data_IF_315991906110
#
_entry.id   IF_315991906110
#
_cell.length_a   1.000
_cell.length_b   1.000
_cell.length_c   1.000
_cell.angle_alpha   90.00
_cell.angle_beta   90.00
_cell.angle_gamma   90.00
#
_symmetry.space_group_name_H-M   'P 1'
#
loop_
_entity.id
_entity.type
_entity.pdbx_description
1 polymer ?
#
# COMPACT_ATOMS: atom_id res chain seq x y z
N UNK A 1 -3.72 -9.42 -71.24
CA UNK A 1 -2.98 -10.03 -69.79
C UNK A 1 -2.05 -9.32 -69.70
N UNK A 2 -2.32 -8.97 -68.71
CA UNK A 2 -2.89 -8.79 -67.33
C UNK A 2 -3.76 -7.61 -66.45
N UNK A 3 -4.70 -8.35 -65.68
CA UNK A 3 -5.38 -7.33 -64.79
C UNK A 3 -4.49 -6.59 -63.76
N UNK A 4 -4.87 -5.56 -63.08
CA UNK A 4 -5.46 -5.00 -62.16
C UNK A 4 -4.62 -5.81 -60.68
N UNK A 5 -3.57 -4.98 -60.22
CA UNK A 5 -3.90 -5.08 -58.76
C UNK A 5 -4.44 -3.64 -58.63
N UNK A 6 -5.46 -3.73 -57.85
CA UNK A 6 -6.17 -2.56 -57.50
C UNK A 6 -5.53 -2.64 -55.87
N UNK A 7 -5.78 -1.25 -56.31
CA UNK A 7 -5.78 -0.61 -54.53
C UNK A 7 -6.32 -1.75 -53.05
N UNK A 8 -5.75 -1.32 -52.08
CA UNK A 8 -5.63 -2.01 -51.04
C UNK A 8 -5.17 -0.53 -49.75
N UNK A 9 -5.38 0.47 -49.63
CA UNK A 9 -5.36 0.99 -49.00
C UNK A 9 -5.54 0.46 -47.23
N UNK A 10 -4.60 -0.15 -46.28
CA UNK A 10 -5.28 -1.50 -45.74
C UNK A 10 -5.73 -0.36 -44.18
N UNK A 11 -6.91 0.10 -43.66
CA UNK A 11 -7.26 0.88 -42.88
C UNK A 11 -7.27 -0.69 -41.71
N UNK A 12 -5.85 0.18 -40.97
CA UNK A 12 -6.03 -0.54 -39.45
C UNK A 12 -6.77 0.40 -38.56
N UNK A 13 -7.75 -0.47 -38.08
CA UNK A 13 -8.87 -0.24 -37.27
C UNK A 13 -7.98 -0.67 -35.98
N UNK A 14 -7.53 0.48 -35.30
CA UNK A 14 -6.72 0.08 -33.81
C UNK A 14 -8.34 0.02 -32.69
N UNK A 15 -8.19 -1.17 -32.62
CA UNK A 15 -8.84 -1.90 -31.61
C UNK A 15 -8.34 -1.43 -30.09
N UNK A 16 -8.76 -0.22 -30.23
CA UNK A 16 -8.50 0.38 -28.68
C UNK A 16 -9.26 -0.54 -27.31
N UNK A 17 -8.96 -1.25 -27.32
CA UNK A 17 -9.58 -2.28 -25.97
C UNK A 17 -9.68 -1.40 -25.05
N UNK A 18 -11.16 -0.92 -25.08
CA UNK A 18 -11.32 0.20 -23.72
C UNK A 18 -11.37 -1.46 -22.53
N UNK A 19 -10.24 -0.71 -22.22
CA UNK A 19 -10.55 -1.36 -20.33
C UNK A 19 -11.08 -0.72 -20.33
N UNK A 20 -12.48 -1.61 -19.53
CA UNK A 20 -13.48 -0.92 -18.84
C UNK A 20 -12.99 -1.11 -17.67
N UNK A 21 -12.74 -0.11 -16.76
CA UNK A 21 -11.98 -0.03 -16.08
C UNK A 21 -12.61 -0.71 -14.74
N UNK A 22 -13.48 -1.84 -14.73
CA UNK A 22 -13.68 -2.61 -13.67
C UNK A 22 -13.21 -2.03 -12.35
N UNK A 23 -14.06 -2.00 -11.13
CA UNK A 23 -13.90 -1.06 -9.90
C UNK A 23 -14.24 -1.80 -9.47
N UNK A 24 -13.72 -2.34 -7.51
CA UNK A 24 -13.86 -2.62 -6.54
C UNK A 24 -14.63 -1.29 -5.96
N UNK A 25 -15.84 -1.01 -5.01
CA UNK A 25 -16.09 -0.06 -4.86
C UNK A 25 -16.00 -0.81 -3.51
N UNK A 26 -15.55 0.13 -2.31
CA UNK A 26 -15.43 -0.22 -1.11
C UNK A 26 -15.95 0.54 0.17
N UNK A 27 -16.90 0.11 0.74
CA UNK A 27 -17.78 1.13 2.20
C UNK A 27 -17.38 0.61 3.29
N UNK A 28 -17.60 1.90 4.37
CA UNK A 28 -16.85 1.19 5.36
C UNK A 28 -18.04 1.58 6.76
N UNK A 29 -18.29 0.90 7.42
CA UNK A 29 -18.95 1.58 8.79
C UNK A 29 -18.61 2.70 9.60
N UNK A 30 -19.46 3.39 10.04
CA UNK A 30 -18.81 4.79 10.68
C UNK A 30 -17.87 4.62 11.81
N UNK A 31 -17.97 3.72 12.41
CA UNK A 31 -16.79 3.18 13.14
C UNK A 31 -15.64 2.69 12.86
N UNK A 32 -15.35 2.19 11.20
CA UNK A 32 -14.43 1.80 10.65
C UNK A 32 -13.42 3.07 10.10
N UNK A 33 -12.10 3.10 10.67
CA UNK A 33 -11.25 4.00 10.61
C UNK A 33 -10.59 3.19 9.62
N UNK A 34 -10.24 3.99 7.87
CA UNK A 34 -9.16 3.25 7.36
C UNK A 34 -7.98 4.21 7.22
N UNK A 35 -6.50 3.28 7.37
CA UNK A 35 -5.19 3.51 7.66
C UNK A 35 -4.43 3.87 6.57
N UNK A 36 -4.72 3.23 5.90
CA UNK A 36 -3.68 2.71 4.52
C UNK A 36 -4.34 1.75 3.26
N UNK A 37 -3.77 1.72 2.27
CA UNK A 37 -4.57 0.93 0.91
C UNK A 37 -2.74 0.49 0.18
N UNK A 38 -2.70 -0.65 0.33
CA UNK A 38 -1.98 -1.58 -0.66
C UNK A 38 -0.64 -0.92 0.05
N UNK A 39 -0.28 -1.02 1.31
CA UNK A 39 0.95 0.06 2.01
C UNK A 39 0.65 1.16 2.12
N UNK A 40 0.12 2.12 1.59
CA UNK A 40 -0.05 3.66 1.35
C UNK A 40 -0.93 4.24 2.17
N UNK A 41 -0.34 5.04 3.09
CA UNK A 41 -1.19 5.17 4.48
C UNK A 41 -1.76 6.90 3.34
N UNK A 42 -3.28 7.01 4.25
CA UNK A 42 -4.19 7.61 4.16
C UNK A 42 -3.00 9.35 4.18
N UNK A 43 -3.26 10.26 4.48
CA UNK A 43 -2.79 11.83 4.41
C UNK A 43 -2.70 11.98 5.91
N UNK A 44 -1.33 12.43 6.43
CA UNK A 44 -1.54 12.60 7.68
C UNK A 44 -3.15 13.38 8.18
N UNK A 45 -3.86 14.15 7.42
CA UNK A 45 -4.71 15.34 8.11
C UNK A 45 -5.97 14.90 6.90
N UNK A 46 -6.49 13.64 6.44
CA UNK A 46 -7.31 13.36 5.87
C UNK A 46 -8.03 12.74 7.03
N UNK A 47 -9.41 13.18 7.23
CA UNK A 47 -10.23 11.94 7.51
C UNK A 47 -10.62 10.74 6.76
N UNK A 48 -10.58 9.82 7.67
CA UNK A 48 -10.86 8.57 6.53
C UNK A 48 -11.93 8.90 5.55
N UNK A 49 -11.85 7.96 4.92
CA UNK A 49 -13.04 8.26 3.69
C UNK A 49 -14.28 7.06 3.90
N UNK A 50 -15.29 7.38 3.67
CA UNK A 50 -16.48 6.39 4.00
C UNK A 50 -16.79 5.28 2.84
N UNK A 51 -16.03 5.52 1.87
CA UNK A 51 -15.92 4.59 0.46
C UNK A 51 -14.54 5.37 -0.31
N UNK A 52 -14.11 4.01 -1.21
CA UNK A 52 -12.95 4.35 -1.95
C UNK A 52 -13.15 3.61 -3.10
N UNK A 53 -12.56 3.90 -4.08
CA UNK A 53 -12.59 3.16 -5.19
C UNK A 53 -11.29 2.02 -5.63
N UNK A 54 -11.36 0.90 -5.24
CA UNK A 54 -9.83 0.38 -6.05
C UNK A 54 -9.97 -0.71 -6.84
N UNK A 55 -8.71 -0.78 -7.78
CA UNK A 55 -8.87 -2.02 -8.59
C UNK A 55 -8.77 -2.73 -8.81
N UNK A 56 -9.67 -3.53 -9.67
CA UNK A 56 -9.96 -5.16 -9.49
C UNK A 56 -8.54 -6.26 -8.82
N UNK A 57 -8.69 -7.37 -8.55
CA UNK A 57 -8.15 -8.22 -8.13
C UNK A 57 -7.49 -7.54 -6.22
N UNK A 58 -6.54 -8.23 -5.96
CA UNK A 58 -5.62 -8.40 -4.40
C UNK A 58 -5.72 -7.35 -4.32
N UNK A 59 -6.52 -7.19 -3.07
CA UNK A 59 -6.36 -5.83 -2.22
C UNK A 59 -5.97 -5.78 -0.79
N UNK A 60 -5.34 -5.13 -0.29
CA UNK A 60 -4.91 -5.29 1.18
C UNK A 60 -5.51 -3.96 1.91
N UNK A 61 -5.99 -4.09 2.80
CA UNK A 61 -6.41 -2.44 3.22
C UNK A 61 -6.23 -2.68 5.13
N UNK A 62 -5.36 -1.41 5.57
CA UNK A 62 -5.21 -1.33 7.12
C UNK A 62 -6.04 -0.28 7.73
N UNK A 63 -6.96 -1.00 8.50
CA UNK A 63 -8.18 -0.85 9.29
C UNK A 63 -8.07 -1.08 10.54
N UNK A 64 -9.09 0.02 11.23
CA UNK A 64 -8.87 -0.19 12.78
C UNK A 64 -10.73 -0.06 13.14
N UNK A 65 -10.69 -0.08 14.43
CA UNK A 65 -12.41 0.14 14.51
C UNK A 65 -11.82 1.67 15.86
N UNK A 66 -12.54 2.86 15.71
CA UNK A 66 -12.04 4.30 16.00
C UNK A 66 -13.67 4.45 16.40
N UNK A 67 -14.24 4.77 17.62
CA UNK A 67 -15.26 5.22 18.18
C UNK A 67 -14.78 5.47 19.47
N UNK A 68 -16.35 6.39 19.92
CA UNK A 68 -16.88 7.42 21.44
C UNK A 68 -17.55 5.66 22.22
N UNK A 69 -16.96 5.60 23.09
CA UNK A 69 -17.39 4.27 23.88
C UNK A 69 -17.38 4.97 25.06
N UNK A 70 -19.03 4.80 25.72
CA UNK A 70 -19.01 5.30 26.91
C UNK A 70 -18.21 4.56 28.21
N UNK A 71 -17.91 5.07 29.39
CA UNK A 71 -17.35 5.23 30.47
C UNK A 71 -18.31 6.00 31.53
N UNK A 72 -18.54 5.29 32.42
CA UNK A 72 -18.86 5.73 33.51
C UNK A 72 -20.00 7.32 32.99
N UNK A 73 -20.51 7.01 32.08
CA UNK A 73 -21.46 8.26 31.78
C UNK A 73 -20.55 9.25 30.66
N UNK A 74 -19.58 9.06 30.71
CA UNK A 74 -18.46 10.25 30.21
C UNK A 74 -18.24 9.27 28.52
N UNK A 75 -17.89 9.82 27.57
CA UNK A 75 -17.74 9.39 25.95
C UNK A 75 -16.12 9.22 25.80
N UNK A 76 -15.20 8.65 25.89
CA UNK A 76 -14.15 8.53 25.68
C UNK A 76 -13.39 7.42 24.19
N UNK A 77 -12.92 8.02 23.32
CA UNK A 77 -12.70 7.91 22.37
C UNK A 77 -11.67 6.42 22.70
N UNK A 78 -12.27 5.25 21.74
CA UNK A 78 -11.73 4.35 21.77
C UNK A 78 -11.35 3.50 20.53
N UNK A 79 -9.94 3.28 20.42
CA UNK A 79 -9.28 2.97 18.71
C UNK A 79 -8.48 1.27 19.33
N UNK A 80 -9.08 0.82 18.18
CA UNK A 80 -8.43 -1.27 18.68
C UNK A 80 -7.07 -1.02 17.45
N UNK A 81 -6.15 -1.84 18.04
CA UNK A 81 -5.17 -2.43 16.47
C UNK A 81 -5.26 -2.39 15.45
N UNK A 82 -4.59 -2.20 14.51
CA UNK A 82 -4.86 -1.70 13.03
C UNK A 82 -4.72 -3.44 12.74
N UNK A 83 -5.82 -3.97 11.73
CA UNK A 83 -6.06 -5.22 11.17
C UNK A 83 -5.25 -5.06 9.68
N UNK A 84 -5.05 -5.94 8.73
CA UNK A 84 -4.90 -6.10 7.52
C UNK A 84 -6.35 -6.75 6.94
N UNK A 85 -6.79 -6.27 5.93
CA UNK A 85 -7.88 -7.09 5.22
C UNK A 85 -7.42 -7.40 3.97
N UNK A 86 -7.08 -8.74 3.30
CA UNK A 86 -6.62 -8.85 2.33
C UNK A 86 -7.75 -9.46 1.41
N UNK A 87 -8.22 -9.31 0.60
CA UNK A 87 -9.33 -9.76 -0.16
C UNK A 87 -8.88 -9.71 -1.86
N UNK A 88 -9.70 -10.53 -2.76
CA UNK A 88 -9.32 -10.79 -4.36
C UNK A 88 -10.96 -10.50 -4.70
N UNK A 89 -11.16 -9.49 -5.32
CA UNK A 89 -12.52 -9.31 -5.82
C UNK A 89 -12.74 -8.40 -7.01
N UNK A 90 -13.89 -8.19 -7.60
CA UNK A 90 -13.27 -7.91 -9.16
C UNK A 90 -14.99 -7.16 -9.28
N UNK A 91 -15.26 -5.73 -9.87
CA UNK A 91 -16.67 -5.36 -10.36
C UNK A 91 -17.49 -5.79 -9.01
N UNK A 92 -17.89 -5.22 -8.21
CA UNK A 92 -18.18 -5.75 -7.06
C UNK A 92 -18.43 -4.66 -6.13
N UNK A 93 -19.50 -4.12 -4.93
CA UNK A 93 -19.31 -3.70 -4.02
C UNK A 93 -19.17 -4.31 -2.46
N UNK A 94 -18.42 -3.72 -1.54
CA UNK A 94 -18.00 -4.31 -0.43
C UNK A 94 -18.29 -3.19 0.59
N UNK A 95 -19.02 -3.68 1.72
CA UNK A 95 -19.30 -3.13 3.38
C UNK A 95 -18.07 -4.13 3.90
N UNK A 96 -17.61 -3.37 4.71
CA UNK A 96 -16.93 -3.86 5.72
C UNK A 96 -17.09 -2.65 7.20
N UNK A 97 -17.67 -3.79 8.02
CA UNK A 97 -18.14 -3.54 9.45
C UNK A 97 -17.16 -3.77 10.67
N UNK A 98 -17.25 -3.83 12.07
CA UNK A 98 -16.78 -4.32 12.70
C UNK A 98 -17.69 -5.71 12.77
N UNK A 99 -17.02 -6.96 13.16
CA UNK A 99 -17.68 -8.08 13.74
C UNK A 99 -18.76 -8.27 15.34
N UNK A 100 -18.20 -7.28 15.68
CA UNK A 100 -19.29 -7.12 17.42
C UNK A 100 -19.40 -5.45 17.32
N UNK A 101 -20.79 -4.79 17.60
CA UNK A 101 -21.00 -3.77 18.50
C UNK A 101 -20.25 -3.04 19.86
N UNK A 102 -19.79 -2.41 19.53
CA UNK A 102 -19.05 -1.78 20.93
C UNK A 102 -19.38 -0.78 21.31
N UNK A 103 -20.08 -0.27 22.63
CA UNK A 103 -20.93 0.66 22.99
C UNK A 103 -20.72 1.25 24.34
N UNK A 104 -20.48 0.06 24.88
CA UNK A 104 -19.85 0.46 26.78
C UNK A 104 -18.22 -0.31 27.10
N UNK A 105 -17.58 -0.22 27.66
CA UNK A 105 -16.40 -0.03 28.19
C UNK A 105 -16.58 -1.84 28.11
N UNK A 106 -17.44 -2.18 28.97
CA UNK A 106 -17.36 -3.60 28.91
C UNK A 106 -17.63 -4.76 27.90
N UNK A 107 -17.46 -3.94 27.28
CA UNK A 107 -17.80 -4.62 25.41
C UNK A 107 -15.79 -4.67 24.93
N UNK A 108 -15.19 -3.75 25.76
CA UNK A 108 -13.99 -3.75 24.69
C UNK A 108 -12.92 -4.47 25.11
N UNK A 109 -13.40 -5.56 26.38
CA UNK A 109 -12.11 -6.42 26.78
C UNK A 109 -12.08 -7.38 25.50
N UNK A 110 -10.91 -7.79 25.18
CA UNK A 110 -10.25 -8.68 24.03
C UNK A 110 -10.45 -8.35 22.46
N UNK A 111 -11.43 -6.98 22.09
CA UNK A 111 -11.59 -6.74 21.13
C UNK A 111 -10.55 -5.59 20.67
N UNK A 112 -9.99 -5.09 22.01
CA UNK A 112 -8.94 -3.89 21.59
C UNK A 112 -7.74 -4.62 21.30
N UNK A 113 -7.57 -5.95 21.52
CA UNK A 113 -6.08 -6.62 21.73
C UNK A 113 -6.49 -7.31 20.01
N UNK A 114 -7.47 -7.99 19.68
CA UNK A 114 -7.92 -9.05 18.40
C UNK A 114 -9.07 -8.18 18.09
N UNK A 115 -9.06 -7.18 17.78
CA UNK A 115 -10.19 -7.26 16.79
C UNK A 115 -10.33 -7.61 15.33
N UNK A 116 -11.80 -7.93 15.42
CA UNK A 116 -12.29 -8.54 13.87
C UNK A 116 -13.11 -7.98 13.06
N UNK A 117 -13.32 -7.98 11.86
CA UNK A 117 -14.07 -7.44 10.88
C UNK A 117 -14.98 -8.46 10.40
N UNK A 118 -16.20 -8.07 9.75
CA UNK A 118 -16.84 -8.37 8.75
C UNK A 118 -16.96 -7.62 7.51
N UNK A 119 -17.05 -8.88 6.58
CA UNK A 119 -17.38 -8.27 4.77
C UNK A 119 -18.65 -8.80 4.51
N UNK A 120 -19.34 -7.91 3.66
CA UNK A 120 -20.23 -8.32 2.80
C UNK A 120 -20.49 -7.86 1.75
N UNK A 121 -20.41 -8.30 0.66
CA UNK A 121 -20.24 -8.03 -1.02
C UNK A 121 -21.85 -8.42 -1.38
N UNK A 122 -22.15 -7.41 -2.02
CA UNK A 122 -23.36 -6.77 -2.63
C UNK A 122 -24.66 -7.05 -1.38
N UNK A 123 -24.64 -7.05 0.02
CA UNK A 123 -24.85 -7.42 1.15
C UNK A 123 -25.27 -8.81 1.70
N UNK A 124 -24.45 -9.70 1.15
CA UNK A 124 -24.36 -10.91 1.33
C UNK A 124 -22.83 -11.27 2.27
N UNK A 125 -23.05 -11.72 3.19
CA UNK A 125 -21.81 -12.18 3.90
C UNK A 125 -20.33 -12.68 3.06
N UNK A 126 -19.62 -12.04 3.28
CA UNK A 126 -18.35 -12.64 2.87
C UNK A 126 -17.38 -12.69 3.05
N UNK A 127 -16.98 -14.32 3.03
CA UNK A 127 -15.56 -14.72 4.23
C UNK A 127 -14.61 -15.29 3.21
N UNK A 128 -14.69 -15.17 1.90
CA UNK A 128 -13.11 -15.55 1.39
C UNK A 128 -12.25 -14.19 1.65
N UNK A 129 -11.93 -13.93 2.45
CA UNK A 129 -10.75 -12.99 2.96
C UNK A 129 -10.00 -13.26 3.97
N UNK A 130 -8.87 -13.00 4.42
CA UNK A 130 -8.31 -12.97 5.17
C UNK A 130 -8.18 -11.47 6.08
N UNK A 131 -7.85 -11.88 7.77
CA UNK A 131 -8.14 -10.68 8.26
C UNK A 131 -6.90 -10.95 9.42
N UNK A 132 -6.00 -10.04 9.85
CA UNK A 132 -5.26 -10.24 10.79
C UNK A 132 -4.90 -9.34 11.92
N UNK A 133 -4.19 -8.89 13.18
CA UNK A 133 -3.76 -7.82 13.38
C UNK A 133 -2.39 -7.53 12.62
N UNK A 134 -2.39 -6.42 12.27
CA UNK A 134 -0.62 -5.79 11.95
C UNK A 134 0.12 -5.47 13.61
N UNK A 135 1.08 -5.82 13.33
CA UNK A 135 2.04 -5.75 14.25
C UNK A 135 2.97 -4.14 13.97
N UNK A 136 3.21 -3.71 15.47
CA UNK A 136 3.77 -2.49 15.11
C UNK A 136 4.87 -2.31 15.09
N UNK A 137 5.87 -1.60 14.07
CA UNK A 137 6.85 -1.83 13.76
C UNK A 137 7.44 -0.74 14.81
N UNK A 138 9.13 -1.24 14.67
CA UNK A 138 10.38 -0.42 15.98
C UNK A 138 10.35 0.87 15.40
N UNK A 139 9.83 1.98 14.38
CA UNK A 139 9.94 3.26 14.52
C UNK A 139 8.98 3.58 15.58
N UNK A 140 9.25 5.54 15.74
CA UNK A 140 8.59 6.59 16.22
C UNK A 140 7.26 6.36 16.00
N UNK A 141 7.06 6.89 14.04
CA UNK A 141 5.95 6.60 13.78
C UNK A 141 5.48 5.56 13.18
N UNK A 142 4.48 5.12 13.06
CA UNK A 142 3.77 3.83 12.00
C UNK A 142 4.20 4.07 11.14
N UNK A 143 5.35 3.50 10.15
CA UNK A 143 5.23 2.88 8.49
C UNK A 143 4.84 1.60 8.36
N UNK A 144 3.53 2.29 7.86
CA UNK A 144 2.28 1.12 7.20
C UNK A 144 2.95 0.73 6.30
N UNK A 145 3.76 1.03 5.50
CA UNK A 145 4.26 0.21 3.90
C UNK A 145 5.27 -0.66 4.70
N UNK A 146 5.95 -0.08 5.61
CA UNK A 146 6.99 -1.62 5.86
C UNK A 146 6.51 -2.52 6.88
N UNK A 147 5.55 -2.41 7.72
CA UNK A 147 4.76 -3.32 8.44
C UNK A 147 3.83 -4.40 7.66
N UNK A 148 3.30 -3.72 6.45
CA UNK A 148 2.54 -4.66 5.24
C UNK A 148 3.37 -5.39 4.89
N UNK A 149 4.54 -5.18 4.91
CA UNK A 149 5.74 -5.65 3.95
C UNK A 149 5.88 -7.00 5.12
N UNK A 150 6.59 -6.80 6.67
CA UNK A 150 6.93 -7.87 6.84
C UNK A 150 5.72 -8.94 7.46
N UNK A 151 4.43 -8.03 7.38
CA UNK A 151 3.06 -8.82 7.95
C UNK A 151 2.97 -9.70 6.25
N UNK A 152 3.05 -9.47 5.45
CA UNK A 152 3.01 -10.31 4.27
C UNK A 152 4.06 -11.16 4.15
N UNK A 153 5.33 -11.20 4.51
CA UNK A 153 6.36 -12.13 4.79
C UNK A 153 6.00 -13.05 5.51
N UNK A 154 5.69 -12.85 6.51
CA UNK A 154 5.13 -13.71 7.97
C UNK A 154 3.38 -14.48 7.24
N UNK A 155 3.09 -13.89 6.68
CA UNK A 155 1.67 -14.64 6.24
C UNK A 155 1.76 -15.36 4.70
N UNK A 156 2.58 -15.51 3.97
CA UNK A 156 3.09 -15.52 3.30
C UNK A 156 1.66 -15.37 1.70
N UNK A 157 1.71 -14.04 1.72
CA UNK A 157 0.98 -13.23 0.97
C UNK A 157 1.81 -12.51 -0.46
N UNK A 158 3.31 -12.73 -0.41
CA UNK A 158 4.37 -12.76 -1.18
C UNK A 158 4.45 -13.99 -1.67
N UNK A 159 3.87 -14.15 -3.05
CA UNK A 159 3.95 -15.24 -3.83
C UNK A 159 5.82 -14.86 -4.38
N UNK A 160 6.19 -15.69 -4.12
CA UNK A 160 7.42 -16.60 -4.30
C UNK A 160 7.79 -16.28 -5.40
N UNK A 161 8.49 -15.20 -5.72
CA UNK A 161 9.02 -14.26 -6.97
C UNK A 161 10.17 -13.24 -6.01
N UNK A 162 11.42 -13.53 -5.57
CA UNK A 162 12.36 -12.22 -5.68
C UNK A 162 12.64 -12.29 -7.23
N UNK A 163 11.50 -11.56 -8.30
CA UNK A 163 11.86 -11.58 -9.37
C UNK A 163 12.11 -9.75 -8.98
N UNK A 164 13.02 -9.60 -8.41
CA UNK A 164 14.36 -8.06 -8.76
C UNK A 164 13.24 -7.59 -9.74
N UNK A 165 12.75 -6.57 -10.20
CA UNK A 165 12.60 -6.12 -11.77
C UNK A 165 14.69 -5.76 -11.90
N UNK A 166 14.75 -6.42 -13.36
CA UNK A 166 16.26 -6.81 -13.45
C UNK A 166 16.07 -5.62 -14.33
N UNK A 167 16.55 -3.98 -14.22
CA UNK A 167 16.82 -3.12 -15.28
C UNK A 167 17.47 -3.91 -15.91
N UNK A 168 17.08 -3.91 -16.92
CA UNK A 168 17.98 -4.46 -18.41
C UNK A 168 18.28 -3.11 -18.88
N UNK A 169 19.32 -2.42 -18.65
CA UNK A 169 20.05 -1.30 -19.58
C UNK A 169 20.16 -1.58 -20.80
N UNK A 170 19.55 -1.76 -21.99
CA UNK A 170 19.73 -1.90 -22.90
C UNK A 170 20.71 -1.07 -23.05
N UNK A 171 21.65 -1.68 -23.84
CA UNK A 171 23.06 -0.28 -24.38
C UNK A 171 22.58 -0.16 -25.82
N UNK A 172 22.19 0.80 -26.27
CA UNK A 172 22.29 1.55 -27.67
C UNK A 172 21.74 2.63 -27.60
N UNK A 173 23.54 3.30 -27.99
CA UNK A 173 23.47 4.54 -28.38
C UNK A 173 22.66 5.04 -29.10
N UNK A 174 22.29 6.88 -28.73
CA UNK A 174 22.57 7.54 -29.86
C UNK A 174 21.75 9.19 -29.43
N UNK A 175 22.74 10.09 -28.96
CA UNK A 175 22.71 11.19 -28.92
C UNK A 175 21.17 12.13 -29.40
N UNK A 176 20.54 13.20 -27.82
CA UNK A 176 20.42 14.51 -28.07
C UNK A 176 18.78 14.78 -27.08
N UNK A 177 18.97 15.70 -26.09
CA UNK A 177 18.58 16.68 -26.00
C UNK A 177 16.96 16.90 -25.70
N UNK A 178 16.92 17.02 -24.27
CA UNK A 178 15.83 18.19 -23.68
C UNK A 178 15.68 18.42 -22.23
N UNK A 179 16.15 19.34 -22.27
CA UNK A 179 16.48 20.64 -20.96
C UNK A 179 15.45 20.26 -19.88
N UNK A 180 15.95 20.47 -18.55
CA UNK A 180 15.11 19.94 -17.77
C UNK A 180 15.74 21.15 -16.61
N UNK A 181 14.33 22.14 -16.09
CA UNK A 181 14.62 22.89 -15.28
C UNK A 181 14.28 22.41 -14.09
N UNK A 182 15.45 22.85 -12.76
CA UNK A 182 15.45 23.31 -11.37
C UNK A 182 14.03 22.74 -10.96
N UNK A 183 13.68 21.71 -9.86
CA UNK A 183 13.07 22.14 -8.21
C UNK A 183 14.87 22.71 -7.45
N UNK A 184 13.70 23.37 -6.58
CA UNK A 184 14.86 24.23 -5.59
C UNK A 184 14.97 23.59 -4.09
N UNK A 185 16.21 23.88 -4.29
CA UNK A 185 17.23 23.38 -3.12
C UNK A 185 17.07 23.80 -2.07
N UNK A 186 16.22 23.14 -0.60
CA UNK A 186 15.90 23.54 0.43
C UNK A 186 17.57 22.89 1.44
N UNK A 187 18.62 23.82 1.31
CA UNK A 187 20.09 23.60 1.76
C UNK A 187 20.35 23.45 3.23
N UNK A 188 19.48 22.33 3.98
CA UNK A 188 19.92 22.74 5.51
C UNK A 188 21.57 21.46 5.37
N UNK A 189 22.29 22.77 6.08
CA UNK A 189 23.54 22.31 6.54
C UNK A 189 24.02 21.48 7.45
N UNK A 190 23.91 20.20 6.62
CA UNK A 190 23.91 18.42 7.87
C UNK A 190 25.88 19.19 8.42
N UNK A 191 26.12 19.21 9.88
CA UNK A 191 27.36 19.27 10.33
C UNK A 191 27.61 17.82 9.74
N UNK A 192 29.53 17.69 9.98
CA UNK A 192 30.00 16.96 8.65
C UNK A 192 29.50 15.75 9.95
N UNK A 193 29.49 15.59 11.22
CA UNK A 193 28.93 14.48 12.43
C UNK A 193 27.56 13.75 11.97
N UNK A 194 26.91 14.93 11.69
CA UNK A 194 25.70 14.16 11.25
C UNK A 194 25.12 13.30 9.13
N UNK A 195 26.48 13.93 8.49
CA UNK A 195 26.51 13.70 7.92
C UNK A 195 27.11 12.24 7.71
N UNK A 196 28.34 11.76 8.28
CA UNK A 196 29.23 10.58 8.66
C UNK A 196 27.88 9.77 9.28
N UNK A 197 27.23 10.03 10.17
CA UNK A 197 26.20 9.48 11.06
C UNK A 197 24.87 8.97 9.70
N UNK A 198 24.52 9.69 9.05
CA UNK A 198 23.60 9.06 7.82
C UNK A 198 24.50 8.21 6.77
N UNK A 199 25.53 8.33 6.25
CA UNK A 199 26.66 7.74 5.53
C UNK A 199 26.78 6.48 6.52
N UNK A 200 26.62 6.52 7.79
CA UNK A 200 27.03 4.88 8.52
C UNK A 200 25.37 3.83 8.62
N UNK A 201 24.40 4.87 9.03
CA UNK A 201 23.13 4.00 8.84
C UNK A 201 22.47 3.60 7.32
N UNK A 202 23.20 4.02 6.06
CA UNK A 202 23.02 3.82 5.07
C UNK A 202 23.66 2.73 4.93
N UNK A 203 25.18 2.89 4.81
CA UNK A 203 25.70 1.71 4.83
C UNK A 203 25.28 0.31 5.46
N UNK A 204 24.72 0.15 6.54
CA UNK A 204 24.41 -0.85 7.62
C UNK A 204 22.91 -1.35 6.77
N UNK A 205 22.77 -0.21 6.47
CA UNK A 205 20.99 -0.71 5.63
C UNK A 205 21.47 -1.56 4.04
N UNK A 206 22.18 -1.63 3.94
CA UNK A 206 23.15 -2.33 2.69
C UNK A 206 23.30 -4.13 2.70
N UNK A 207 22.47 -4.77 2.13
CA UNK A 207 22.78 -6.45 2.27
C UNK A 207 24.56 -6.22 1.96
N UNK A 208 25.29 -7.13 2.63
CA UNK A 208 26.60 -7.75 2.93
C UNK A 208 27.35 -7.72 1.62
N UNK A 209 26.69 -8.12 0.40
CA UNK A 209 27.20 -7.95 -0.98
C UNK A 209 27.64 -6.98 -1.11
N UNK A 210 26.79 -5.41 -0.79
CA UNK A 210 26.75 -4.26 -1.74
C UNK A 210 27.84 -3.76 -0.73
N UNK A 211 27.42 -3.94 0.87
CA UNK A 211 28.79 -3.21 1.69
C UNK A 211 30.23 -3.38 0.95
N UNK A 212 30.14 -4.94 0.70
CA UNK A 212 31.97 -5.24 0.10
C UNK A 212 32.08 -4.63 -0.96
N UNK A 213 30.87 -4.26 -1.92
CA UNK A 213 31.61 -3.42 -3.07
C UNK A 213 31.64 -1.93 -2.86
N UNK A 214 30.77 -1.47 -1.85
CA UNK A 214 30.80 0.25 -1.41
C UNK A 214 32.38 0.57 -0.59
N UNK A 215 32.57 -0.74 0.33
CA UNK A 215 34.13 -0.66 1.04
C UNK A 215 35.42 -0.75 -0.31
N UNK A 216 35.39 -1.60 -1.38
CA UNK A 216 35.99 -1.56 -2.20
C UNK A 216 36.33 -0.70 -3.50
N UNK A 217 35.25 0.40 -3.19
CA UNK A 217 35.04 1.40 -4.28
C UNK A 217 35.69 2.44 -3.13
N UNK A 218 35.55 2.76 -1.89
CA UNK A 218 35.83 3.99 -1.26
C UNK A 218 37.47 3.70 -1.06
N UNK A 219 38.13 2.41 -0.76
CA UNK A 219 39.60 2.00 -0.49
C UNK A 219 40.50 2.22 -2.17
N UNK A 220 39.54 2.79 -3.40
CA UNK A 220 40.21 3.84 -4.63
C UNK A 220 40.05 4.83 -4.46
N UNK A 221 39.88 5.25 -3.44
CA UNK A 221 39.31 7.03 -3.19
C UNK A 221 40.51 7.83 -3.05
#
# INVERSE_FOLDING_TARGET
>A
MNNNLKKLLGVATLLVAANSQAAVNVSFERDVELLAINGKPLGAFTKSPSNIELEDGPNQLITRVSKLVSYNGEFKKFLTKPVVLTFNQSETDLHISASRSIIREDQIKGFDKEPSFKLEESGVEFSDFHQGVLPRGAGIARDYERELADYNVAHGFVAEARVKPALTYGATTKNATVVTQSATSSSMSLSDDQSLIILQADFLRLPAEKRAVFIKWAAQQ
#
